data_IF_804603182389
#
_entry.id   IF_804603182389
#
_cell.length_a   1.000
_cell.length_b   1.000
_cell.length_c   1.000
_cell.angle_alpha   90.00
_cell.angle_beta   90.00
_cell.angle_gamma   90.00
#
_symmetry.space_group_name_H-M   'P 1'
#
loop_
_entity.id
_entity.type
_entity.pdbx_description
1 polymer ?
#
# COMPACT_ATOMS: atom_id res chain seq x y z
N UNK A 1 1.06 8.94 8.56
CA UNK A 1 -0.25 8.27 8.18
C UNK A 1 -0.26 6.33 8.07
N UNK A 2 0.10 6.20 6.77
CA UNK A 2 0.70 4.51 6.92
C UNK A 2 1.39 3.86 7.86
N UNK A 3 2.49 4.42 8.41
CA UNK A 3 3.49 3.79 9.51
C UNK A 3 2.67 3.15 10.40
N UNK A 4 1.34 4.63 11.12
CA UNK A 4 0.88 4.29 12.09
C UNK A 4 -0.21 3.43 11.70
N UNK A 5 -1.16 3.54 10.81
CA UNK A 5 -2.01 2.31 10.48
C UNK A 5 -1.13 0.90 9.85
N UNK A 6 -0.50 0.76 9.39
CA UNK A 6 0.40 -0.46 9.34
C UNK A 6 0.76 -0.90 11.36
N UNK A 7 1.70 -0.04 11.80
CA UNK A 7 2.00 -0.21 13.08
C UNK A 7 0.67 -0.91 14.15
N UNK A 8 -0.41 -0.65 14.13
CA UNK A 8 -1.92 -0.85 14.37
C UNK A 8 -1.93 -1.56 13.95
N UNK A 9 -1.86 -2.01 12.64
CA UNK A 9 -2.80 -2.95 11.90
C UNK A 9 -1.52 -4.50 12.26
N UNK A 10 0.14 -4.34 12.56
CA UNK A 10 0.51 -5.45 13.31
C UNK A 10 0.49 -5.89 14.63
N UNK A 11 0.45 -4.32 15.61
CA UNK A 11 -0.08 -4.81 16.85
C UNK A 11 -1.26 -5.59 17.17
N UNK A 12 -2.00 -5.45 16.17
CA UNK A 12 -3.27 -6.44 16.33
C UNK A 12 -2.67 -7.94 15.87
N UNK A 13 -2.22 -7.83 15.15
CA UNK A 13 -1.90 -9.33 14.53
C UNK A 13 -1.23 -10.29 15.65
N UNK A 14 -0.05 -9.24 16.01
CA UNK A 14 1.14 -9.49 17.02
C UNK A 14 0.39 -9.89 18.18
N UNK A 15 -0.05 -9.38 18.97
CA UNK A 15 -0.71 -9.10 20.13
C UNK A 15 -2.17 -9.36 20.45
N UNK A 16 -2.71 -10.42 19.86
CA UNK A 16 -3.99 -10.65 19.95
C UNK A 16 -3.92 -10.37 21.77
N UNK A 17 -5.40 -9.44 21.83
CA UNK A 17 -6.02 -9.41 23.27
C UNK A 17 -6.50 -10.48 23.87
N UNK A 18 -5.59 -11.21 24.86
CA UNK A 18 -6.18 -12.27 25.64
C UNK A 18 -7.16 -11.87 26.59
N UNK A 19 -8.37 -11.79 26.19
CA UNK A 19 -9.26 -11.50 26.95
C UNK A 19 -10.76 -12.06 27.09
N UNK A 20 -9.96 -13.43 27.34
CA UNK A 20 -11.66 -14.69 27.67
C UNK A 20 -13.12 -13.77 28.08
N UNK A 21 -14.18 -13.74 27.21
CA UNK A 21 -15.43 -13.35 28.13
C UNK A 21 -16.12 -11.80 27.88
N UNK A 22 -15.07 -10.75 27.13
CA UNK A 22 -15.85 -9.26 27.44
C UNK A 22 -16.06 -9.08 25.66
N UNK A 23 -17.34 -8.85 25.35
CA UNK A 23 -17.32 -8.49 24.38
C UNK A 23 -16.45 -7.56 23.84
N UNK A 24 -15.61 -7.76 22.46
CA UNK A 24 -14.43 -6.82 21.75
C UNK A 24 -15.11 -5.09 21.77
N UNK A 25 -14.52 -4.42 22.30
CA UNK A 25 -14.62 -3.21 22.27
C UNK A 25 -14.49 -2.88 20.88
N UNK A 26 -15.82 -2.37 20.25
CA UNK A 26 -14.96 -1.79 18.79
C UNK A 26 -14.62 -0.36 18.85
N UNK A 27 -13.35 -0.04 18.25
CA UNK A 27 -12.30 1.17 18.74
C UNK A 27 -12.93 1.64 17.44
N UNK A 28 -13.88 3.11 18.19
CA UNK A 28 -14.08 3.81 17.16
C UNK A 28 -13.05 5.23 17.05
N UNK A 29 -12.89 5.62 15.98
CA UNK A 29 -12.29 6.91 15.80
C UNK A 29 -12.64 8.06 14.50
N UNK A 30 -12.33 9.10 15.40
CA UNK A 30 -12.94 10.30 14.03
C UNK A 30 -12.39 10.83 13.32
N UNK A 31 -12.32 10.69 12.27
CA UNK A 31 -10.96 11.06 11.03
C UNK A 31 -10.88 12.24 10.42
N UNK A 32 -11.99 12.53 10.32
CA UNK A 32 -11.93 13.88 9.92
C UNK A 32 -12.19 15.09 11.09
N UNK A 33 -12.30 14.55 12.29
CA UNK A 33 -12.25 15.50 12.87
C UNK A 33 -11.32 17.00 13.00
N UNK A 34 -10.00 16.62 12.73
CA UNK A 34 -8.59 17.55 12.59
C UNK A 34 -8.69 18.65 11.22
N UNK A 35 -9.73 17.72 10.72
CA UNK A 35 -8.77 18.35 9.04
C UNK A 35 -9.12 19.81 8.86
N UNK A 36 -8.87 20.55 7.70
CA UNK A 36 -8.64 22.15 7.81
C UNK A 36 -10.87 22.63 7.33
N UNK A 37 -10.99 23.15 7.50
CA UNK A 37 -12.26 23.75 7.63
C UNK A 37 -12.11 24.27 6.13
N UNK A 38 -12.24 23.68 5.45
CA UNK A 38 -11.87 23.98 4.06
C UNK A 38 -13.08 23.26 3.06
N UNK A 39 -13.87 23.69 2.35
CA UNK A 39 -14.92 23.27 1.20
C UNK A 39 -15.50 22.12 1.31
N UNK A 40 -16.11 22.03 3.27
CA UNK A 40 -17.10 21.34 3.67
C UNK A 40 -18.44 21.69 3.33
N UNK A 41 -19.13 20.74 2.54
CA UNK A 41 -20.67 20.41 2.30
C UNK A 41 -21.71 20.93 3.63
N UNK A 42 -21.16 19.93 4.30
CA UNK A 42 -21.98 19.67 5.85
C UNK A 42 -20.85 19.45 6.76
N UNK A 43 -20.87 20.14 8.06
CA UNK A 43 -19.58 20.04 8.86
C UNK A 43 -20.06 19.42 9.98
N UNK A 44 -21.50 18.92 10.31
CA UNK A 44 -21.51 17.44 10.83
C UNK A 44 -20.71 15.92 10.57
N UNK A 45 -20.59 16.03 9.33
CA UNK A 45 -19.96 14.81 8.81
C UNK A 45 -18.41 14.69 9.42
N UNK A 46 -17.53 15.30 9.73
CA UNK A 46 -16.63 15.80 10.12
C UNK A 46 -16.57 14.86 11.16
N UNK A 47 -17.75 14.94 12.29
CA UNK A 47 -17.72 13.87 13.65
C UNK A 47 -18.48 13.06 13.27
N UNK A 48 -18.50 12.72 12.05
CA UNK A 48 -18.94 11.13 11.85
C UNK A 48 -17.43 9.31 12.36
N UNK A 49 -17.95 8.99 13.56
CA UNK A 49 -17.12 8.04 14.18
C UNK A 49 -17.17 6.65 13.12
N UNK A 50 -15.89 6.41 12.51
CA UNK A 50 -15.44 4.89 12.04
C UNK A 50 -14.86 4.01 12.82
N UNK A 51 -15.32 2.74 12.69
CA UNK A 51 -14.73 1.53 13.01
C UNK A 51 -13.47 0.85 12.46
N UNK A 52 -12.56 0.62 13.63
CA UNK A 52 -11.32 -0.49 13.18
C UNK A 52 -10.99 -0.80 14.17
N UNK A 53 -10.60 -2.08 13.79
CA UNK A 53 -10.01 -2.61 12.26
C UNK A 53 -11.57 -3.04 11.79
N UNK A 54 -11.55 -2.79 10.37
CA UNK A 54 -12.91 -2.93 10.06
C UNK A 54 -13.28 -4.70 10.32
N UNK A 55 -14.78 -5.13 9.90
CA UNK A 55 -15.12 -6.44 9.59
C UNK A 55 -14.32 -7.30 9.19
N UNK A 56 -14.07 -6.69 7.62
CA UNK A 56 -13.36 -7.73 7.01
C UNK A 56 -11.77 -8.27 7.37
N UNK A 57 -11.14 -6.96 7.82
CA UNK A 57 -9.74 -7.55 8.50
C UNK A 57 -10.23 -8.66 9.34
N UNK A 58 -11.17 -8.08 10.32
CA UNK A 58 -11.31 -9.61 11.67
C UNK A 58 -11.57 -10.74 10.84
N UNK A 59 -12.17 -11.29 10.14
CA UNK A 59 -12.79 -12.21 9.19
C UNK A 59 -10.98 -12.64 8.77
N UNK A 60 -10.73 -11.57 7.94
CA UNK A 60 -9.33 -12.36 7.70
C UNK A 60 -8.14 -12.88 8.41
N UNK A 61 -8.25 -12.24 9.87
CA UNK A 61 -7.32 -12.49 11.12
C UNK A 61 -7.60 -13.36 11.51
N UNK A 62 -9.15 -14.55 11.91
CA UNK A 62 -9.93 -15.49 12.12
C UNK A 62 -9.43 -16.73 11.13
N UNK A 63 -9.54 -16.32 9.39
CA UNK A 63 -9.04 -17.34 8.29
C UNK A 63 -7.32 -17.59 8.98
N UNK A 64 -6.45 -16.77 9.04
CA UNK A 64 -5.30 -17.04 9.68
C UNK A 64 -4.71 -17.52 10.93
N UNK A 65 -5.64 -17.56 11.93
CA UNK A 65 -5.43 -17.99 13.08
C UNK A 65 -6.22 -19.43 13.43
N UNK A 66 -7.29 -19.91 12.60
CA UNK A 66 -7.79 -21.14 12.61
C UNK A 66 -8.54 -21.47 11.16
N UNK A 67 -7.37 -22.19 10.77
CA UNK A 67 -7.20 -22.41 9.10
C UNK A 67 -8.35 -23.62 9.27
N UNK A 68 -8.39 -24.29 10.50
CA UNK A 68 -9.18 -26.06 10.88
C UNK A 68 -10.56 -25.71 10.63
N UNK A 69 -11.46 -24.93 10.86
CA UNK A 69 -12.28 -24.75 11.32
C UNK A 69 -14.09 -25.13 10.76
N UNK A 70 -13.68 -25.03 9.31
CA UNK A 70 -14.79 -25.10 8.21
C UNK A 70 -14.61 -25.76 6.87
N UNK A 71 -14.31 -27.01 6.71
CA UNK A 71 -14.24 -27.37 5.10
C UNK A 71 -14.40 -28.87 5.49
N UNK A 72 -15.68 -29.16 4.89
CA UNK A 72 -16.13 -30.71 4.74
C UNK A 72 -14.52 -31.58 4.35
N UNK A 73 -14.57 -32.75 4.29
CA UNK A 73 -13.65 -33.21 4.29
C UNK A 73 -12.71 -33.74 2.38
N UNK A 74 -14.11 -33.44 1.91
CA UNK A 74 -13.96 -33.73 0.36
C UNK A 74 -13.21 -32.24 -0.48
N UNK A 75 -12.97 -31.22 0.48
CA UNK A 75 -12.93 -30.00 0.31
C UNK A 75 -11.46 -29.82 0.76
N UNK A 76 -10.59 -30.79 1.84
CA UNK A 76 -9.00 -30.42 2.36
C UNK A 76 -8.65 -31.08 1.28
N UNK A 77 -7.87 -29.59 0.22
CA UNK A 77 -6.83 -29.33 -0.09
C UNK A 77 -5.16 -29.46 0.51
N UNK A 78 -4.30 -29.43 -0.18
CA UNK A 78 -2.76 -29.88 0.26
C UNK A 78 -2.53 -28.60 0.98
N UNK A 79 -2.52 -28.98 2.34
CA UNK A 79 -2.09 -28.00 3.07
C UNK A 79 -1.15 -27.10 3.18
N UNK A 80 -2.25 -25.74 2.63
CA UNK A 80 -1.67 -24.35 2.17
C UNK A 80 -0.52 -23.76 3.48
N UNK A 81 0.50 -23.99 2.61
CA UNK A 81 1.52 -22.94 3.69
C UNK A 81 1.23 -21.70 4.52
N UNK A 82 0.50 -21.30 4.90
CA UNK A 82 0.29 -20.13 5.81
C UNK A 82 1.16 -18.60 5.28
N UNK A 83 1.07 -17.82 4.86
CA UNK A 83 1.74 -16.96 3.97
C UNK A 83 2.83 -16.57 5.43
N UNK A 84 3.83 -16.06 5.49
CA UNK A 84 4.13 -14.97 6.59
C UNK A 84 4.33 -13.92 6.52
N UNK A 85 4.22 -12.71 7.32
CA UNK A 85 3.75 -11.40 7.59
C UNK A 85 5.50 -11.04 8.08
N UNK A 86 6.10 -9.83 7.82
CA UNK A 86 7.03 -9.00 8.48
C UNK A 86 7.04 -7.78 8.29
N UNK A 87 8.03 -6.76 9.21
CA UNK A 87 7.86 -5.47 9.14
C UNK A 87 8.76 -4.78 9.23
N UNK A 88 9.42 -4.02 8.95
CA UNK A 88 10.60 -3.43 9.35
C UNK A 88 10.24 -2.29 9.43
N UNK A 89 10.63 -1.08 10.37
CA UNK A 89 10.76 0.43 11.18
C UNK A 89 12.20 1.08 10.37
N UNK A 90 11.99 1.51 9.41
CA UNK A 90 13.38 2.60 8.74
C UNK A 90 12.71 3.23 7.53
N UNK A 91 13.96 3.79 7.14
CA UNK A 91 14.15 5.02 6.10
C UNK A 91 14.16 3.44 4.80
N UNK A 92 13.46 3.71 4.02
CA UNK A 92 13.64 2.49 2.77
C UNK A 92 14.88 2.53 2.00
N UNK A 93 15.32 3.53 1.74
CA UNK A 93 16.91 3.84 0.77
C UNK A 93 17.97 3.30 1.94
N UNK A 94 17.88 3.57 3.44
CA UNK A 94 18.66 3.14 4.17
C UNK A 94 18.99 1.64 4.74
N UNK A 95 17.19 1.31 4.94
CA UNK A 95 17.03 -0.30 4.93
C UNK A 95 17.46 -1.11 4.02
N UNK A 96 17.08 -0.70 3.16
CA UNK A 96 17.30 -1.48 1.88
C UNK A 96 18.17 -1.39 0.76
N UNK A 97 19.39 -0.80 1.45
CA UNK A 97 20.45 -0.21 0.60
C UNK A 97 21.23 -1.61 -0.06
N UNK A 98 21.88 -1.17 -1.29
CA UNK A 98 22.57 -2.13 -2.20
C UNK A 98 23.55 -2.67 -1.26
N UNK A 99 23.70 -2.51 -0.18
CA UNK A 99 24.97 -3.25 0.55
C UNK A 99 24.33 -4.43 1.26
N UNK A 100 23.12 -3.59 1.88
CA UNK A 100 22.54 -4.60 2.74
C UNK A 100 21.33 -6.11 3.16
N UNK A 101 20.68 -5.88 1.55
CA UNK A 101 19.71 -6.95 0.59
C UNK A 101 19.77 -6.72 -1.12
N UNK A 102 20.25 -7.97 -1.47
CA UNK A 102 19.92 -7.98 -3.33
C UNK A 102 19.43 -9.36 -3.56
N UNK A 103 18.87 -9.58 -4.24
CA UNK A 103 17.92 -10.02 -4.97
C UNK A 103 16.83 -10.86 -4.44
N UNK A 104 16.51 -10.24 -3.19
CA UNK A 104 15.78 -10.89 -2.28
C UNK A 104 14.44 -11.23 -2.44
N UNK A 105 13.18 -10.26 -3.56
CA UNK A 105 12.15 -10.54 -3.95
C UNK A 105 12.04 -10.69 -4.98
N UNK A 106 10.80 -11.82 -4.99
CA UNK A 106 10.66 -12.16 -6.59
C UNK A 106 9.22 -11.33 -6.95
N UNK A 107 9.12 -10.41 -6.23
CA UNK A 107 7.62 -9.29 -6.50
C UNK A 107 7.67 -8.53 -5.20
N UNK A 108 7.81 -6.88 -5.87
CA UNK A 108 7.38 -6.15 -4.95
C UNK A 108 6.14 -4.90 -5.82
N UNK A 109 5.76 -4.73 -4.57
CA UNK A 109 3.90 -3.89 -5.01
C UNK A 109 4.61 -2.40 -4.71
N UNK A 110 4.27 -1.24 -4.84
CA UNK A 110 4.49 0.30 -4.49
C UNK A 110 3.18 1.00 -4.76
N UNK A 111 2.13 1.69 -3.51
CA UNK A 111 1.36 1.53 -3.71
C UNK A 111 1.19 3.28 -2.56
N UNK A 112 1.07 4.63 -3.82
CA UNK A 112 1.50 5.51 -3.15
C UNK A 112 2.44 5.51 -2.33
N UNK A 113 4.20 5.72 -2.89
CA UNK A 113 5.05 5.54 -2.60
C UNK A 113 6.00 6.18 -3.84
N UNK A 114 5.99 6.13 -4.94
CA UNK A 114 7.43 6.44 -5.77
C UNK A 114 7.35 7.64 -5.70
N UNK A 115 6.55 8.70 -5.75
CA UNK A 115 6.34 10.46 -5.60
C UNK A 115 6.63 10.44 -4.29
N UNK A 116 7.15 10.21 -3.26
CA UNK A 116 7.45 10.64 -1.64
C UNK A 116 9.00 10.66 -1.85
N UNK A 117 9.86 10.19 -3.14
CA UNK A 117 11.21 9.60 -3.12
C UNK A 117 11.95 11.18 -3.28
N UNK A 118 12.72 11.34 -2.48
CA UNK A 118 13.87 12.57 -2.95
C UNK A 118 14.38 12.86 -3.90
N UNK A 119 14.88 11.31 -4.13
CA UNK A 119 16.01 11.05 -5.42
C UNK A 119 15.09 9.72 -6.09
N UNK A 120 14.10 9.91 -7.05
CA UNK A 120 13.57 8.72 -8.07
C UNK A 120 14.91 7.66 -8.14
N UNK A 121 15.85 8.36 -8.86
CA UNK A 121 16.51 7.15 -9.14
C UNK A 121 17.18 6.08 -8.52
N UNK A 122 17.29 6.61 -6.93
CA UNK A 122 17.91 5.84 -5.70
C UNK A 122 16.98 4.60 -5.63
N UNK A 123 15.55 5.24 -5.87
CA UNK A 123 14.18 4.41 -5.16
C UNK A 123 14.23 3.21 -6.82
N UNK A 124 14.85 3.50 -8.00
CA UNK A 124 14.90 2.61 -8.89
C UNK A 124 16.04 1.48 -8.85
N UNK A 125 16.95 2.19 -8.33
CA UNK A 125 18.47 1.38 -8.58
C UNK A 125 18.07 0.45 -7.01
N UNK A 126 17.60 0.87 -6.11
CA UNK A 126 17.09 -0.04 -5.07
C UNK A 126 15.94 -1.08 -5.36
N UNK A 127 14.73 -0.50 -5.85
CA UNK A 127 14.01 -1.47 -6.58
C UNK A 127 14.19 -2.71 -7.55
N UNK A 128 15.07 -2.35 -8.07
CA UNK A 128 15.96 -3.14 -9.13
C UNK A 128 16.68 -3.99 -8.81
N UNK A 129 17.43 -3.51 -7.63
CA UNK A 129 18.74 -4.22 -6.91
C UNK A 129 17.83 -5.35 -5.56
N UNK A 130 16.72 -5.13 -5.32
CA UNK A 130 15.75 -5.82 -4.15
C UNK A 130 14.91 -6.71 -5.44
N UNK A 131 14.70 -7.04 -6.62
CA UNK A 131 13.80 -8.16 -7.08
C UNK A 131 14.92 -9.13 -7.37
N UNK A 132 14.80 -10.43 -7.52
CA UNK A 132 15.26 -11.43 -8.24
C UNK A 132 15.36 -11.03 -9.69
N UNK A 133 16.10 -12.05 -10.48
CA UNK A 133 15.98 -12.03 -12.18
C UNK A 133 14.52 -12.53 -12.75
N UNK A 134 13.94 -11.38 -13.63
CA UNK A 134 12.80 -12.12 -13.95
C UNK A 134 11.50 -11.56 -12.64
N UNK A 135 11.91 -11.30 -11.88
CA UNK A 135 11.11 -10.53 -10.43
C UNK A 135 10.14 -9.43 -11.51
N UNK A 136 9.00 -9.01 -10.64
CA UNK A 136 7.88 -8.01 -11.50
C UNK A 136 7.62 -7.20 -10.33
N UNK A 137 7.88 -6.08 -10.62
CA UNK A 137 7.34 -4.77 -10.06
C UNK A 137 6.43 -3.97 -10.30
N UNK A 138 5.36 -4.43 -9.45
CA UNK A 138 3.65 -3.74 -9.73
C UNK A 138 3.63 -2.33 -9.12
N UNK A 139 3.20 -1.10 -9.50
CA UNK A 139 2.98 -0.04 -8.90
C UNK A 139 1.42 0.73 -9.12
N UNK A 140 1.06 1.29 -8.07
CA UNK A 140 -0.89 1.79 -7.98
C UNK A 140 -0.27 3.34 -7.21
N UNK A 141 -0.54 4.44 -8.13
CA UNK A 141 -0.45 5.85 -7.35
C UNK A 141 0.15 7.17 -7.83
N UNK A 142 0.07 8.36 -7.95
CA UNK A 142 -0.18 9.64 -8.37
C UNK A 142 1.65 9.56 -8.70
N UNK A 143 1.78 10.59 -9.46
CA UNK A 143 3.04 11.10 -9.47
C UNK A 143 3.43 12.44 -8.95
N UNK A 144 2.16 12.45 -7.56
CA UNK A 144 2.52 13.98 -6.86
C UNK A 144 3.83 13.85 -5.83
N UNK A 145 4.89 14.76 -6.80
CA UNK A 145 6.50 14.72 -6.44
C UNK A 145 6.26 15.56 -4.97
N UNK A 146 7.10 15.17 -4.11
CA UNK A 146 7.14 16.04 -2.88
C UNK A 146 7.74 17.61 -3.23
N UNK A 147 7.70 18.19 -2.54
CA UNK A 147 8.15 19.48 -2.56
C UNK A 147 9.72 20.02 -2.81
N UNK A 148 10.71 18.29 -2.18
CA UNK A 148 11.97 18.20 -1.73
C UNK A 148 12.60 17.26 -2.96
N UNK A 149 11.52 16.74 -3.72
CA UNK A 149 11.96 16.28 -4.78
C UNK A 149 12.73 16.91 -5.75
N UNK A 150 14.48 16.12 -5.75
CA UNK A 150 15.32 16.81 -6.79
C UNK A 150 15.07 17.00 -8.21
N UNK A 151 14.36 15.66 -8.52
CA UNK A 151 13.26 15.55 -10.12
C UNK A 151 12.08 15.42 -10.25
N UNK A 152 11.49 15.71 -11.50
CA UNK A 152 9.93 15.36 -10.96
C UNK A 152 9.54 15.21 -12.30
N UNK A 153 9.93 13.60 -12.71
CA UNK A 153 9.80 13.24 -14.29
C UNK A 153 8.55 12.70 -14.62
N UNK A 154 7.66 12.93 -15.84
CA UNK A 154 6.75 12.53 -15.84
C UNK A 154 6.31 11.17 -16.25
N UNK A 155 5.55 10.47 -16.42
CA UNK A 155 5.45 9.17 -16.68
C UNK A 155 5.83 8.38 -17.80
N UNK A 156 5.94 9.11 -18.90
CA UNK A 156 6.42 8.99 -20.37
C UNK A 156 7.60 9.07 -19.71
N UNK A 157 8.63 10.06 -19.33
CA UNK A 157 9.81 9.97 -18.87
C UNK A 157 10.16 8.92 -17.74
N UNK A 158 9.46 8.59 -17.19
CA UNK A 158 9.67 7.26 -16.01
C UNK A 158 9.49 6.15 -16.22
N UNK A 159 8.79 5.95 -17.70
CA UNK A 159 8.56 4.35 -18.64
C UNK A 159 10.10 4.71 -19.44
N UNK A 160 10.65 5.94 -20.12
CA UNK A 160 12.17 5.30 -20.43
C UNK A 160 13.28 5.08 -19.73
N UNK A 161 13.05 5.84 -18.90
CA UNK A 161 14.04 5.26 -17.70
C UNK A 161 13.76 3.73 -17.19
N UNK A 162 13.00 3.87 -17.12
CA UNK A 162 12.75 2.01 -16.91
C UNK A 162 13.26 1.19 -17.23
N UNK A 163 12.88 1.25 -18.83
CA UNK A 163 13.03 0.52 -19.92
C UNK A 163 14.94 0.25 -20.23
N UNK A 164 14.92 1.60 -20.84
CA UNK A 164 16.17 1.98 -21.32
C UNK A 164 17.18 2.19 -20.22
N UNK A 165 16.94 2.97 -18.67
CA UNK A 165 17.98 3.25 -18.22
C UNK A 165 18.77 1.95 -17.42
N UNK A 166 17.36 1.58 -16.96
CA UNK A 166 17.44 0.32 -15.69
C UNK A 166 17.40 -0.74 -15.81
N UNK A 167 16.72 -1.31 -17.59
CA UNK A 167 16.99 -2.33 -17.92
C UNK A 167 15.56 -3.38 -17.65
N UNK A 168 14.56 -2.47 -17.17
CA UNK A 168 12.81 -3.19 -17.12
C UNK A 168 12.33 -3.50 -18.07
N UNK A 169 11.35 -4.55 -18.56
CA UNK A 169 10.51 -5.06 -19.30
C UNK A 169 9.18 -4.09 -18.81
N UNK A 170 8.31 -3.37 -19.49
CA UNK A 170 7.25 -3.17 -19.29
C UNK A 170 6.18 -3.84 -20.11
N UNK A 171 5.42 -4.53 -18.83
CA UNK A 171 4.41 -5.44 -19.22
C UNK A 171 3.07 -5.24 -19.31
N UNK A 172 2.81 -3.72 -18.72
CA UNK A 172 1.58 -2.97 -18.56
C UNK A 172 1.85 -1.75 -18.29
N UNK A 173 1.40 -0.43 -18.16
CA UNK A 173 1.48 0.80 -18.42
C UNK A 173 0.37 1.98 -18.49
N UNK A 174 -0.03 2.49 -17.74
CA UNK A 174 -1.62 2.91 -18.04
C UNK A 174 -1.55 3.96 -16.78
N UNK A 175 -2.22 5.31 -17.31
CA UNK A 175 -2.60 6.29 -16.15
C UNK A 175 -4.32 5.98 -16.48
N UNK A 176 -4.85 5.98 -15.24
CA UNK A 176 -5.91 5.85 -14.92
C UNK A 176 -7.05 7.43 -15.63
N UNK A 177 -8.14 6.99 -16.08
CA UNK A 177 -8.73 7.94 -16.96
C UNK A 177 -10.20 8.55 -15.37
N UNK A 178 -10.23 7.45 -14.53
CA UNK A 178 -10.60 7.92 -13.32
C UNK A 178 -10.16 8.31 -11.87
N UNK A 179 -10.57 9.28 -10.98
CA UNK A 179 -10.27 10.11 -10.26
C UNK A 179 -10.24 8.92 -9.13
N UNK A 180 -9.09 8.20 -8.17
CA UNK A 180 -9.54 7.77 -7.14
C UNK A 180 -9.03 8.71 -5.78
N UNK A 181 -10.45 8.65 -4.90
CA UNK A 181 -9.67 9.18 -3.53
C UNK A 181 -8.69 8.14 -2.63
N UNK A 182 -8.12 9.32 -1.91
CA UNK A 182 -7.09 8.48 -1.22
C UNK A 182 -7.30 8.00 0.37
N UNK A 183 -7.98 9.01 0.98
CA UNK A 183 -8.48 8.65 2.49
C UNK A 183 -10.50 8.95 2.37
N UNK A 184 -11.04 9.57 1.65
CA UNK A 184 -12.21 9.96 0.92
C UNK A 184 -12.89 8.07 0.83
N UNK A 185 -14.09 7.63 1.50
CA UNK A 185 -14.85 6.53 1.03
C UNK A 185 -16.06 7.05 -0.03
N UNK A 186 -15.81 6.44 -0.72
CA UNK A 186 -17.09 6.62 -1.63
C UNK A 186 -18.98 6.20 -1.06
N UNK A 187 -19.14 6.62 0.25
CA UNK A 187 -20.89 6.30 0.66
C UNK A 187 -21.15 7.33 0.13
N UNK A 188 -21.34 8.12 -0.99
CA UNK A 188 -22.30 8.64 -1.58
C UNK A 188 -22.66 9.78 -1.02
N UNK A 189 -21.98 9.84 0.02
CA UNK A 189 -21.50 12.03 0.73
C UNK A 189 -20.66 12.62 0.21
N UNK A 190 -21.18 13.57 -0.45
CA UNK A 190 -20.73 14.48 -1.01
C UNK A 190 -19.92 15.21 0.33
N UNK A 191 -19.01 15.26 0.75
CA UNK A 191 -18.24 15.70 2.10
C UNK A 191 -17.32 17.19 1.58
N UNK A 192 -17.00 17.28 0.58
CA UNK A 192 -16.33 18.37 -0.11
C UNK A 192 -17.01 19.03 -0.78
N UNK A 193 -17.60 20.11 -1.43
CA UNK A 193 -17.57 20.83 -2.65
C UNK A 193 -16.60 20.83 -3.58
N UNK A 194 -15.34 20.54 -3.40
CA UNK A 194 -14.37 19.99 -4.85
C UNK A 194 -13.92 18.55 -4.50
N UNK A 195 -13.55 18.03 -5.43
CA UNK A 195 -12.34 16.86 -5.00
C UNK A 195 -11.50 17.02 -4.38
N UNK A 196 -10.91 17.34 -3.81
CA UNK A 196 -9.82 18.11 -2.95
C UNK A 196 -8.81 17.06 -2.84
N UNK A 197 -8.90 15.94 -2.88
CA UNK A 197 -7.66 14.32 -2.59
C UNK A 197 -8.04 13.02 -3.61
N UNK A 198 -8.67 13.59 -4.11
CA UNK A 198 -8.91 12.30 -5.74
C UNK A 198 -7.86 12.36 -6.43
N UNK A 199 -7.07 11.44 -7.25
CA UNK A 199 -5.86 11.17 -8.01
C UNK A 199 -6.27 9.95 -9.23
N UNK A 200 -5.64 10.95 -10.35
CA UNK A 200 -5.40 9.58 -11.46
C UNK A 200 -4.23 8.88 -11.67
N UNK A 201 -4.72 7.84 -10.79
CA UNK A 201 -3.13 6.89 -10.26
C UNK A 201 -2.26 6.19 -11.98
N UNK A 202 -0.92 6.46 -11.71
CA UNK A 202 -0.01 5.73 -12.85
C UNK A 202 0.21 4.43 -12.28
N UNK A 203 -0.81 3.37 -12.96
CA UNK A 203 -0.57 1.93 -13.21
C UNK A 203 0.22 1.18 -13.87
N UNK A 204 1.29 -0.05 -13.17
CA UNK A 204 2.38 -0.55 -14.18
C UNK A 204 2.49 -1.78 -13.39
N UNK A 205 3.21 -2.50 -14.41
CA UNK A 205 3.21 -3.90 -14.37
C UNK A 205 4.96 -3.99 -14.90
N UNK A 206 6.07 -4.33 -13.81
CA UNK A 206 6.99 -4.28 -14.82
C UNK A 206 8.35 -5.41 -14.35
N UNK A 207 8.95 -5.88 -15.67
CA UNK A 207 9.56 -7.03 -14.81
C UNK A 207 11.11 -7.37 -15.27
N UNK A 208 12.08 -7.14 -14.25
CA UNK A 208 13.46 -7.18 -14.18
C UNK A 208 13.91 -8.03 -15.13
N UNK A 209 14.84 -7.76 -16.10
CA UNK A 209 15.31 -8.34 -17.25
C UNK A 209 16.27 -9.40 -16.43
N UNK A 210 16.50 -10.49 -17.24
CA UNK A 210 17.41 -11.76 -16.65
C UNK A 210 18.79 -11.22 -17.82
N UNK A 211 19.77 -11.11 -16.50
CA UNK A 211 20.98 -10.95 -16.85
C UNK A 211 21.65 -11.85 -18.08
N UNK A 212 22.11 -12.51 -19.40
CA UNK A 212 22.66 -13.12 -20.22
C UNK A 212 23.09 -13.56 -19.52
#
# INVERSE_FOLDING_TARGET
VMASAAHSFLHFLIFPDEKEGKKKKKNMIHPFALDMLLNEVHSEYRYDAMEFPDEGYIQIQQDILNPSSKKPWWRRRKKRRVGQASYTIGDFTSTYSPSSHSSTFTSIITCFFIDTATNIYEYLLILHHLLQEGGIWINVGPLQWHTNALLTPSADELRVLMEEGFGFEVLEWGVDDVAVNYRHVEDGKTRYTKMTESYFPLRFVVRKRKTR
#
